data_IF_529469048044
#
_entry.id   IF_529469048044
#
_cell.length_a   1.000
_cell.length_b   1.000
_cell.length_c   1.000
_cell.angle_alpha   90.00
_cell.angle_beta   90.00
_cell.angle_gamma   90.00
#
_symmetry.space_group_name_H-M   'P 1'
#
loop_
_entity.id
_entity.type
_entity.pdbx_description
1 polymer ?
#
# COMPACT_ATOMS: atom_id res chain seq x y z
N UNK A 1 3.88 20.88 -4.90
CA UNK A 1 2.69 19.95 -4.23
C UNK A 1 1.29 20.47 -3.92
N UNK A 2 0.57 20.10 -4.37
CA UNK A 2 -1.09 20.77 -3.91
C UNK A 2 -1.34 20.19 -2.37
N UNK A 3 -3.26 20.63 -2.13
CA UNK A 3 -3.84 19.78 -1.30
C UNK A 3 -5.00 19.22 -2.02
N UNK A 4 -5.01 17.77 -1.79
CA UNK A 4 -5.94 17.64 -2.96
C UNK A 4 -7.44 16.49 -2.08
N UNK A 5 -8.08 16.65 -2.12
CA UNK A 5 -9.31 15.81 -1.26
C UNK A 5 -8.85 14.29 -1.41
N UNK A 6 -8.64 13.78 -0.29
CA UNK A 6 -8.48 12.29 -0.09
C UNK A 6 -9.89 11.01 0.33
N UNK A 7 -10.83 10.06 -0.31
CA UNK A 7 -11.49 9.91 -0.13
C UNK A 7 -11.50 8.42 0.03
N UNK A 8 -12.38 7.54 1.21
CA UNK A 8 -11.95 6.57 1.45
C UNK A 8 -13.34 5.90 1.83
N UNK A 9 -13.44 3.94 1.99
CA UNK A 9 -14.41 3.42 2.63
C UNK A 9 -13.94 2.43 3.59
N UNK A 10 -14.14 2.15 4.61
CA UNK A 10 -13.97 0.81 5.26
C UNK A 10 -14.71 0.17 5.54
N UNK A 11 -14.88 -1.34 4.96
CA UNK A 11 -16.10 -2.22 5.15
C UNK A 11 -16.38 -3.27 6.10
N UNK A 12 -17.20 -3.23 7.33
CA UNK A 12 -17.16 -4.21 8.09
C UNK A 12 -17.90 -4.95 8.12
N UNK A 13 -17.65 -6.29 8.80
CA UNK A 13 -18.07 -7.32 8.36
C UNK A 13 -19.44 -7.48 9.25
N UNK A 14 -19.87 -6.38 10.22
CA UNK A 14 -21.12 -6.44 10.45
C UNK A 14 -22.38 -5.23 9.16
N UNK A 15 -21.75 -4.96 8.05
CA UNK A 15 -22.33 -4.28 7.33
C UNK A 15 -22.53 -2.98 7.34
N UNK A 16 -21.82 -2.06 8.34
CA UNK A 16 -21.37 -0.82 9.00
C UNK A 16 -19.81 -0.60 7.61
N UNK A 17 -20.17 0.33 7.79
CA UNK A 17 -19.04 1.41 6.54
C UNK A 17 -18.20 2.69 7.53
N UNK A 18 -17.11 2.84 7.66
CA UNK A 18 -16.54 3.77 7.89
C UNK A 18 -16.03 4.87 6.86
N UNK A 19 -16.77 6.01 6.44
CA UNK A 19 -16.88 6.58 5.48
C UNK A 19 -15.52 7.72 5.69
N UNK A 20 -14.10 8.06 4.54
CA UNK A 20 -12.97 8.73 5.26
C UNK A 20 -13.13 10.02 4.04
N UNK A 21 -12.75 11.04 4.57
CA UNK A 21 -12.12 12.42 4.06
C UNK A 21 -11.83 12.83 4.82
N UNK A 22 -10.36 13.87 3.68
CA UNK A 22 -9.62 14.43 4.55
C UNK A 22 -8.76 15.20 3.08
N UNK A 23 -8.58 16.62 3.28
CA UNK A 23 -7.97 17.17 2.53
C UNK A 23 -6.50 17.16 3.06
N UNK A 24 -5.44 16.74 1.98
CA UNK A 24 -4.25 16.03 2.24
C UNK A 24 -3.55 16.82 1.39
N UNK A 25 -1.84 17.25 2.01
CA UNK A 25 -0.79 17.69 0.68
C UNK A 25 -0.38 16.30 0.01
N UNK A 26 -0.20 16.22 -1.13
CA UNK A 26 0.16 15.94 -1.96
C UNK A 26 1.36 15.35 -1.64
N UNK A 27 2.95 14.25 -1.65
CA UNK A 27 3.96 13.47 -1.39
C UNK A 27 3.94 13.89 -0.68
N UNK A 28 3.23 13.51 0.91
CA UNK A 28 3.81 12.85 2.39
C UNK A 28 2.78 12.21 2.67
N UNK A 29 3.43 11.13 3.35
CA UNK A 29 2.28 10.23 4.17
C UNK A 29 1.30 11.05 5.11
N UNK A 30 0.29 11.04 5.25
CA UNK A 30 -0.90 11.79 5.76
C UNK A 30 -1.98 11.12 6.75
N UNK A 31 -2.45 10.94 7.53
CA UNK A 31 -3.56 10.57 8.43
C UNK A 31 -5.00 10.70 7.59
N UNK A 32 -5.73 9.69 7.66
CA UNK A 32 -6.90 10.03 6.79
C UNK A 32 -8.08 9.32 7.81
N UNK A 33 -8.95 10.33 8.25
CA UNK A 33 -9.52 10.58 9.07
C UNK A 33 -10.89 10.16 8.66
N UNK A 34 -12.05 10.13 9.81
CA UNK A 34 -13.33 9.97 9.33
C UNK A 34 -14.34 10.90 8.43
N UNK A 35 -14.61 10.73 7.77
CA UNK A 35 -15.50 12.06 7.17
C UNK A 35 -16.61 12.66 7.16
N UNK A 36 -16.60 14.28 8.03
CA UNK A 36 -17.46 15.10 8.94
C UNK A 36 -18.94 15.05 8.22
N UNK A 37 -18.73 15.26 6.95
CA UNK A 37 -20.03 15.11 6.42
C UNK A 37 -21.48 13.72 7.03
N UNK A 38 -20.61 12.74 7.21
CA UNK A 38 -21.42 11.71 7.80
C UNK A 38 -20.79 10.96 9.68
N UNK A 39 -19.82 11.75 9.98
CA UNK A 39 -19.43 11.52 11.47
C UNK A 39 -19.63 13.11 12.07
N UNK A 40 -20.23 13.33 13.02
CA UNK A 40 -19.80 14.78 13.80
C UNK A 40 -18.45 15.33 13.93
N UNK A 41 -17.30 14.90 13.79
CA UNK A 41 -16.39 15.01 14.02
C UNK A 41 -14.91 14.21 13.19
N UNK A 42 -14.63 14.71 12.87
CA UNK A 42 -12.79 14.17 12.61
C UNK A 42 -12.09 12.84 13.13
N UNK A 43 -12.14 12.07 13.24
CA UNK A 43 -11.77 10.83 14.09
C UNK A 43 -10.62 10.10 13.92
N UNK A 44 -9.70 9.40 14.09
CA UNK A 44 -9.13 8.21 13.68
C UNK A 44 -10.09 6.67 14.19
N UNK A 45 -9.55 5.84 13.10
CA UNK A 45 -10.50 4.93 12.75
C UNK A 45 -10.91 3.92 14.03
N UNK A 46 -9.80 3.61 14.74
CA UNK A 46 -9.60 2.83 15.66
C UNK A 46 -10.88 3.54 17.06
N UNK A 47 -10.45 4.87 17.07
CA UNK A 47 -11.22 5.54 18.22
C UNK A 47 -13.00 5.87 17.65
N UNK A 48 -12.96 6.02 16.25
CA UNK A 48 -14.66 5.81 15.73
C UNK A 48 -15.26 4.44 15.96
N UNK A 49 -14.71 3.24 15.34
CA UNK A 49 -14.85 2.23 15.01
C UNK A 49 -14.78 0.47 15.75
N UNK A 50 -14.75 1.15 17.40
CA UNK A 50 -13.46 0.59 18.38
C UNK A 50 -14.00 -0.99 17.88
N UNK A 51 -13.46 -2.07 18.05
CA UNK A 51 -13.94 -3.03 18.16
C UNK A 51 -14.38 -3.76 17.02
N UNK A 52 -15.08 -3.15 16.12
CA UNK A 52 -15.24 -3.31 14.73
C UNK A 52 -14.54 -4.38 13.88
N UNK A 53 -14.48 -5.09 12.74
CA UNK A 53 -13.70 -5.87 11.92
C UNK A 53 -13.87 -5.18 10.58
N UNK A 54 -12.86 -4.74 10.18
CA UNK A 54 -12.48 -4.23 8.48
C UNK A 54 -12.65 -5.52 7.86
N UNK A 55 -13.13 -6.04 7.02
CA UNK A 55 -12.86 -6.79 5.67
C UNK A 55 -12.47 -6.52 4.46
N UNK A 56 -13.20 -5.42 3.53
CA UNK A 56 -12.66 -5.03 2.89
C UNK A 56 -12.49 -3.33 2.77
N UNK A 57 -11.61 -2.49 1.97
CA UNK A 57 -11.88 -0.97 2.10
C UNK A 57 -11.31 -1.14 0.14
N UNK A 58 -10.96 0.82 0.35
CA UNK A 58 -10.63 1.58 -0.47
C UNK A 58 -10.10 2.70 -0.29
N UNK A 59 -9.24 3.28 -0.68
CA UNK A 59 -9.04 4.65 -0.21
C UNK A 59 -8.35 5.19 -1.82
N UNK A 60 -9.21 6.39 -2.46
CA UNK A 60 -8.78 6.89 -3.64
C UNK A 60 -8.72 8.63 -3.45
N UNK A 61 -7.33 8.51 -4.27
CA UNK A 61 -6.74 10.31 -4.27
C UNK A 61 -6.87 10.37 -6.07
N UNK A 62 -6.78 11.98 -6.02
CA UNK A 62 -6.83 12.48 -7.04
C UNK A 62 -6.15 12.64 -8.33
N UNK A 63 -4.61 12.64 -7.83
CA UNK A 63 -3.82 12.69 -8.68
C UNK A 63 -2.63 11.60 -8.95
N UNK A 64 -2.44 11.12 -7.70
CA UNK A 64 -1.79 10.09 -7.59
C UNK A 64 -1.51 8.96 -6.27
N UNK A 65 -1.53 7.56 -6.20
CA UNK A 65 -1.11 7.10 -4.90
C UNK A 65 -0.22 6.16 -5.04
N UNK A 66 0.20 5.59 -4.07
CA UNK A 66 1.33 4.50 -4.08
C UNK A 66 0.62 3.80 -3.11
N UNK A 67 0.46 3.76 -1.91
CA UNK A 67 0.00 2.77 -0.70
C UNK A 67 -1.20 3.65 0.08
N UNK A 68 -2.19 2.80 0.65
CA UNK A 68 -2.54 2.72 2.40
C UNK A 68 -2.74 2.05 2.55
N UNK A 69 -2.46 1.68 4.40
CA UNK A 69 -2.30 0.89 5.36
C UNK A 69 -3.08 1.81 6.97
N UNK A 70 -3.44 0.62 7.64
CA UNK A 70 -3.61 0.97 8.97
C UNK A 70 -2.79 0.38 9.98
N UNK A 71 -1.74 1.73 10.45
CA UNK A 71 -1.00 2.10 11.66
C UNK A 71 -1.56 1.10 12.83
N UNK A 72 -0.83 0.43 13.25
CA UNK A 72 -1.13 -0.33 14.87
C UNK A 72 0.12 -0.09 15.71
N UNK A 73 0.25 0.96 16.27
CA UNK A 73 1.81 0.82 17.66
C UNK A 73 3.08 1.16 16.64
N UNK A 74 3.03 1.70 15.43
CA UNK A 74 4.12 1.63 14.49
C UNK A 74 4.20 0.77 13.67
N UNK A 75 3.33 -0.25 13.76
CA UNK A 75 3.54 -0.93 12.49
C UNK A 75 2.33 -1.05 11.52
N UNK A 76 3.07 -1.69 10.40
CA UNK A 76 1.89 -1.51 9.61
C UNK A 76 0.36 -3.08 10.01
N UNK A 77 -0.54 -2.97 9.94
CA UNK A 77 -1.30 -3.66 10.27
C UNK A 77 -2.25 -4.12 9.67
N UNK A 78 -2.79 -3.75 8.87
CA UNK A 78 -3.63 -4.28 7.01
C UNK A 78 -3.23 -2.94 6.30
N UNK A 79 -2.65 -3.52 5.04
CA UNK A 79 -2.95 -3.16 3.96
C UNK A 79 -3.86 -2.52 3.34
N UNK A 80 -4.46 -1.57 3.24
CA UNK A 80 -5.82 -1.11 2.39
C UNK A 80 -5.64 -0.50 1.30
N UNK A 81 -6.54 -1.10 -0.12
CA UNK A 81 -6.38 -0.94 -1.52
C UNK A 81 -6.27 0.13 -1.82
N UNK A 82 -6.02 0.85 -3.13
CA UNK A 82 -5.57 2.27 -3.61
C UNK A 82 -6.19 2.25 -5.02
N UNK A 83 -6.36 3.24 -5.32
CA UNK A 83 -6.92 3.70 -6.45
C UNK A 83 -7.00 5.19 -6.88
N UNK A 84 -6.98 5.80 -7.85
CA UNK A 84 -7.81 7.00 -7.98
C UNK A 84 -9.02 7.23 -8.58
N UNK A 85 -9.52 8.21 -8.23
CA UNK A 85 -10.72 8.56 -8.12
C UNK A 85 -11.27 8.42 -9.65
N UNK A 86 -12.64 7.87 -10.33
CA UNK A 86 -12.83 7.71 -11.62
C UNK A 86 -12.16 6.52 -11.98
N UNK A 87 -11.22 5.61 -11.45
CA UNK A 87 -10.31 5.09 -12.36
C UNK A 87 -10.89 3.41 -11.09
N UNK A 88 -10.62 3.71 -9.93
CA UNK A 88 -11.18 2.64 -8.64
C UNK A 88 -12.63 2.10 -9.40
N UNK A 89 -12.59 0.76 -9.21
CA UNK A 89 -13.98 0.04 -9.55
C UNK A 89 -14.46 -0.90 -8.29
N UNK A 90 -13.76 -0.94 -7.53
CA UNK A 90 -14.87 -1.88 -5.83
C UNK A 90 -13.63 -1.46 -4.55
N UNK A 91 -14.46 -1.40 -3.38
CA UNK A 91 -14.06 -1.95 -2.38
C UNK A 91 -13.37 -3.18 -2.25
N UNK A 92 -11.75 -3.64 -2.66
CA UNK A 92 -11.51 -4.85 -2.42
C UNK A 92 -11.29 -5.30 -1.33
N UNK A 93 -11.40 -7.01 -0.90
CA UNK A 93 -11.03 -7.30 0.12
C UNK A 93 -9.76 -7.44 0.94
N UNK A 94 -9.20 -7.07 2.30
CA UNK A 94 -8.27 -6.98 2.50
C UNK A 94 -7.79 -8.46 2.95
N UNK A 95 -6.20 -8.48 3.26
CA UNK A 95 -5.24 -9.84 3.07
C UNK A 95 -5.86 -10.77 4.11
N UNK A 96 -6.40 -10.19 5.10
CA UNK A 96 -7.30 -11.01 6.43
C UNK A 96 -7.62 -9.80 6.91
N UNK A 97 -9.18 -10.01 7.57
CA UNK A 97 -9.61 -9.31 8.35
C UNK A 97 -8.95 -8.71 9.43
N UNK A 98 -9.56 -7.69 9.66
CA UNK A 98 -9.10 -6.67 10.61
C UNK A 98 -9.74 -6.22 11.90
N UNK A 99 -9.47 -6.56 13.23
CA UNK A 99 -10.33 -6.07 14.50
C UNK A 99 -9.85 -4.44 14.57
N UNK A 100 -10.01 -3.40 14.95
CA UNK A 100 -9.97 -2.19 15.24
C UNK A 100 -9.67 -1.86 16.39
N UNK A 101 -8.88 -1.50 17.04
CA UNK A 101 -8.73 -0.88 18.36
C UNK A 101 -7.95 0.61 18.25
N UNK A 102 -8.67 1.32 20.14
CA UNK A 102 -8.31 3.10 19.99
C UNK A 102 -6.92 2.84 19.54
N UNK A 103 -7.02 4.34 19.37
CA UNK A 103 -5.06 4.31 18.48
C UNK A 103 -4.93 4.06 17.20
N UNK A 104 -5.89 2.72 16.33
CA UNK A 104 -5.59 2.47 14.94
C UNK A 104 -5.52 4.12 14.04
N UNK A 105 -4.77 3.85 13.51
CA UNK A 105 -4.99 4.95 12.24
C UNK A 105 -4.71 4.81 10.94
N UNK A 106 -5.63 5.31 10.21
CA UNK A 106 -5.67 4.84 8.85
C UNK A 106 -4.42 5.80 7.38
N UNK A 107 -3.49 5.55 7.16
CA UNK A 107 -2.15 6.15 6.59
C UNK A 107 -2.37 6.15 5.05
N UNK A 108 -2.24 7.21 4.26
CA UNK A 108 -2.06 7.53 3.17
C UNK A 108 -1.13 8.11 2.43
N UNK A 109 -0.22 7.49 1.12
CA UNK A 109 0.76 8.47 0.77
C UNK A 109 0.24 8.31 -0.88
N UNK A 110 -0.47 9.74 -0.66
CA UNK A 110 -1.20 10.78 -2.39
C UNK A 110 -0.02 11.29 -2.54
N UNK A 111 0.40 10.83 -3.78
CA UNK A 111 1.28 11.75 -4.79
C UNK A 111 0.72 12.89 -5.64
N UNK A 112 1.59 13.32 -6.30
CA UNK A 112 1.55 14.30 -7.42
C UNK A 112 1.60 13.02 -8.78
N UNK A 113 0.80 13.33 -9.58
CA UNK A 113 0.55 12.39 -10.73
C UNK A 113 2.38 12.22 -11.67
N UNK A 114 2.92 12.81 -11.22
CA UNK A 114 4.31 12.68 -12.12
C UNK A 114 5.24 12.28 -11.02
N UNK A 115 5.04 11.90 -9.79
CA UNK A 115 5.99 11.44 -8.54
C UNK A 115 6.17 9.90 -9.26
N UNK A 116 7.57 9.43 -8.74
CA UNK A 116 7.61 8.01 -9.68
C UNK A 116 7.41 7.55 -8.38
N UNK A 117 6.92 7.71 -7.07
CA UNK A 117 7.17 6.88 -6.00
C UNK A 117 6.74 5.37 -6.61
N UNK A 118 7.63 4.37 -6.46
CA UNK A 118 7.21 2.76 -6.62
C UNK A 118 6.86 2.71 -5.18
N UNK A 119 5.66 1.52 -4.71
CA UNK A 119 5.32 0.58 -3.43
C UNK A 119 4.89 -0.70 -3.78
N UNK A 120 5.49 -1.90 -3.22
CA UNK A 120 5.66 -3.45 -2.79
C UNK A 120 4.91 -3.58 -1.58
N UNK A 121 3.25 -3.68 -1.81
CA UNK A 121 2.76 -4.06 -0.97
C UNK A 121 2.47 -5.41 -0.71
N UNK A 122 2.95 -6.05 0.69
CA UNK A 122 3.29 -7.71 1.15
C UNK A 122 2.07 -7.86 1.94
N UNK A 123 2.00 -9.15 2.25
CA UNK A 123 1.30 -10.28 2.74
C UNK A 123 1.92 -11.45 3.13
N UNK A 124 2.35 -11.78 3.98
CA UNK A 124 3.04 -13.26 3.96
C UNK A 124 1.96 -14.21 4.81
N UNK A 125 2.62 -15.54 4.92
CA UNK A 125 1.79 -16.59 5.39
C UNK A 125 1.54 -16.56 6.79
N UNK A 126 2.71 -16.05 7.18
CA UNK A 126 2.32 -15.60 8.69
C UNK A 126 1.55 -14.56 9.19
N UNK A 127 0.76 -14.20 8.30
CA UNK A 127 0.29 -13.03 8.72
C UNK A 127 0.44 -11.41 8.86
N UNK A 128 1.80 -11.35 8.37
CA UNK A 128 2.62 -10.40 8.74
C UNK A 128 2.12 -9.19 7.10
N UNK A 129 1.95 -7.93 7.47
CA UNK A 129 2.06 -7.37 6.22
C UNK A 129 2.88 -5.75 6.42
N UNK A 130 3.66 -5.59 4.69
CA UNK A 130 4.70 -4.69 4.84
C UNK A 130 4.68 -4.04 3.42
N UNK A 131 5.46 -2.88 3.67
CA UNK A 131 5.12 -2.33 2.17
C UNK A 131 6.90 -1.24 2.03
N UNK A 132 7.23 -2.38 0.90
CA UNK A 132 8.77 -1.81 0.47
C UNK A 132 8.03 -0.56 -0.79
N UNK A 133 9.07 0.24 -0.04
CA UNK A 133 8.89 1.64 -1.03
C UNK A 133 10.64 2.26 -1.68
N UNK A 134 10.06 2.76 -2.90
CA UNK A 134 11.16 3.48 -3.18
C UNK A 134 10.78 4.33 -4.18
N UNK A 135 11.56 5.80 -4.39
CA UNK A 135 11.42 6.94 -5.83
C UNK A 135 12.32 7.01 -7.08
N UNK A 136 12.08 6.49 -8.11
CA UNK A 136 13.61 6.11 -9.33
C UNK A 136 13.86 7.85 -9.81
N UNK A 137 14.68 7.78 -9.58
CA UNK A 137 15.24 8.77 -10.24
C UNK A 137 15.92 9.24 -11.54
N UNK A 138 15.74 8.08 -12.15
CA UNK A 138 16.63 8.02 -13.39
C UNK A 138 16.89 6.98 -13.77
N UNK A 139 17.96 5.52 -14.83
CA UNK A 139 17.66 4.92 -15.74
C UNK A 139 18.69 3.98 -14.74
N UNK A 140 18.04 3.09 -13.74
CA UNK A 140 18.88 2.20 -12.77
C UNK A 140 17.89 0.98 -12.11
N UNK A 141 19.00 0.29 -11.35
CA UNK A 141 17.92 -0.48 -10.69
C UNK A 141 17.65 0.05 -9.19
N UNK A 142 16.51 0.04 -8.83
CA UNK A 142 16.04 0.72 -7.93
C UNK A 142 15.77 -0.33 -7.04
N UNK A 143 16.10 -0.51 -5.58
CA UNK A 143 15.87 -1.39 -4.79
C UNK A 143 14.61 -0.83 -3.76
N UNK A 144 13.70 -1.63 -3.62
CA UNK A 144 12.40 -1.31 -2.85
C UNK A 144 12.80 -1.48 -1.53
N UNK A 145 13.04 -0.34 -0.37
CA UNK A 145 13.24 -0.59 0.92
C UNK A 145 12.17 -0.72 1.92
N UNK A 146 12.18 -0.89 3.16
CA UNK A 146 10.71 -1.32 3.91
C UNK A 146 10.45 0.13 4.32
N UNK A 147 9.34 0.36 4.22
CA UNK A 147 8.59 1.45 4.81
C UNK A 147 8.84 2.23 6.20
N UNK A 148 8.89 1.30 7.20
CA UNK A 148 8.76 1.51 8.83
C UNK A 148 10.55 1.45 9.43
N UNK A 149 11.06 0.47 8.75
CA UNK A 149 12.93 0.33 8.93
C UNK A 149 13.97 0.78 7.99
N UNK A 150 13.62 0.98 7.29
CA UNK A 150 14.42 1.25 5.82
C UNK A 150 15.33 -0.03 5.08
N UNK A 151 15.06 -1.27 5.85
CA UNK A 151 15.73 -2.42 5.56
C UNK A 151 15.13 -3.05 4.16
N UNK A 152 16.20 -3.79 3.84
CA UNK A 152 15.84 -4.86 2.67
C UNK A 152 14.61 -5.46 3.18
N UNK A 153 14.00 -6.44 1.79
CA UNK A 153 13.19 -6.94 1.77
C UNK A 153 13.58 -8.54 3.13
N UNK A 154 15.03 -8.99 2.79
CA UNK A 154 15.60 -10.02 3.05
C UNK A 154 15.86 -10.16 4.52
N UNK A 155 16.28 -8.69 5.05
CA UNK A 155 16.30 -8.61 6.49
C UNK A 155 14.74 -8.45 7.16
N UNK A 156 14.01 -7.87 6.45
CA UNK A 156 12.63 -7.60 7.20
C UNK A 156 11.69 -8.81 7.11
N UNK A 157 12.02 -9.73 5.88
CA UNK A 157 11.00 -10.78 6.18
C UNK A 157 11.42 -12.05 6.09
N UNK A 158 12.71 -12.39 6.46
CA UNK A 158 13.44 -13.83 6.68
C UNK A 158 12.89 -15.04 6.93
N UNK A 159 13.02 -15.74 6.35
CA UNK A 159 12.02 -16.96 6.53
C UNK A 159 10.53 -16.99 6.69
N UNK A 160 10.04 -15.49 5.92
CA UNK A 160 9.06 -15.62 5.57
C UNK A 160 8.67 -16.24 3.91
N UNK A 161 6.88 -16.44 3.73
CA UNK A 161 6.94 -16.42 2.37
C UNK A 161 5.80 -15.63 2.16
N UNK A 162 5.63 -14.46 1.22
CA UNK A 162 4.75 -13.81 0.88
C UNK A 162 3.95 -14.38 -0.47
N UNK A 163 2.55 -14.29 0.15
CA UNK A 163 1.44 -15.63 -0.03
C UNK A 163 0.36 -14.21 -0.82
N UNK A 164 0.43 -13.31 -0.13
CA UNK A 164 -0.60 -11.99 -1.40
C UNK A 164 0.65 -10.59 -1.66
N UNK A 165 0.46 -10.21 -2.98
CA UNK A 165 0.53 -8.67 -2.98
C UNK A 165 0.08 -8.26 -3.83
N UNK A 166 0.75 -6.77 -4.23
CA UNK A 166 0.22 -5.94 -5.30
C UNK A 166 1.40 -4.89 -5.48
N UNK A 167 2.09 -4.72 -6.38
CA UNK A 167 2.54 -3.04 -6.58
C UNK A 167 1.94 -2.03 -7.02
N UNK A 168 2.39 -0.76 -7.25
CA UNK A 168 2.21 0.58 -7.81
C UNK A 168 3.22 1.36 -8.24
N UNK A 169 3.25 1.78 -9.86
CA UNK A 169 4.44 2.52 -10.30
C UNK A 169 3.41 3.57 -11.30
N UNK A 170 3.56 4.50 -11.16
CA UNK A 170 3.59 5.53 -12.50
C UNK A 170 4.46 5.43 -13.79
N UNK A 171 5.47 4.85 -13.62
CA UNK A 171 6.57 4.71 -14.07
C UNK A 171 6.30 4.28 -15.97
N UNK A 172 5.30 3.45 -15.89
CA UNK A 172 4.47 2.46 -17.05
C UNK A 172 5.94 1.89 -18.11
N UNK A 173 5.88 2.43 -19.20
CA UNK A 173 6.81 2.14 -20.68
C UNK A 173 8.22 1.84 -19.96
N UNK A 174 8.71 2.79 -18.85
CA UNK A 174 10.19 3.11 -18.49
C UNK A 174 10.63 1.67 -17.47
N UNK A 175 9.17 1.19 -17.07
CA UNK A 175 9.35 -0.59 -16.30
C UNK A 175 10.36 -1.16 -17.15
N UNK A 176 11.52 -1.54 -17.01
CA UNK A 176 12.33 -2.77 -17.72
C UNK A 176 12.31 -3.89 -17.64
N UNK A 177 11.43 -4.38 -16.08
CA UNK A 177 11.65 -5.78 -15.36
C UNK A 177 10.39 -5.75 -15.58
N UNK A 178 9.70 -7.33 -15.62
CA UNK A 178 8.21 -7.73 -15.44
C UNK A 178 7.37 -7.26 -14.15
N UNK A 179 8.05 -6.06 -13.19
CA UNK A 179 7.37 -5.57 -12.18
C UNK A 179 8.55 -5.41 -10.97
N UNK A 180 7.99 -5.15 -9.64
CA UNK A 180 9.06 -5.54 -8.48
C UNK A 180 9.49 -6.97 -8.49
N UNK A 181 10.88 -7.03 -8.84
CA UNK A 181 11.10 -8.63 -8.62
C UNK A 181 11.83 -8.96 -7.57
N UNK A 182 11.80 -10.18 -6.97
CA UNK A 182 12.62 -10.79 -5.72
C UNK A 182 13.14 -11.03 -5.87
N UNK A 183 14.91 -11.00 -5.86
CA UNK A 183 15.87 -11.61 -6.24
C UNK A 183 16.62 -12.87 -4.93
N UNK A 184 16.79 -13.65 -5.15
CA UNK A 184 18.10 -14.09 -3.86
C UNK A 184 19.02 -13.65 -3.27
N UNK A 185 20.18 -14.13 -2.76
CA UNK A 185 21.50 -14.03 -2.69
C UNK A 185 22.34 -13.78 -3.15
N UNK A 186 21.77 -15.06 -4.45
CA UNK A 186 23.01 -15.40 -5.87
C UNK A 186 22.59 -14.61 -6.87
N UNK A 187 21.65 -13.71 -6.52
CA UNK A 187 20.88 -13.05 -7.68
C UNK A 187 20.04 -13.56 -8.87
N UNK A 188 19.05 -14.99 -8.16
CA UNK A 188 18.03 -15.63 -9.03
C UNK A 188 17.06 -14.76 -8.97
N UNK A 189 16.07 -14.49 -9.61
CA UNK A 189 14.64 -14.04 -9.38
C UNK A 189 13.73 -15.27 -9.01
N UNK A 190 13.10 -14.92 -8.00
CA UNK A 190 12.82 -15.74 -6.98
C UNK A 190 11.06 -15.42 -6.69
N UNK A 191 10.92 -14.06 -7.29
CA UNK A 191 9.57 -13.82 -7.53
C UNK A 191 9.04 -12.36 -8.51
N UNK A 192 8.31 -12.03 -8.64
CA UNK A 192 7.70 -10.91 -9.33
C UNK A 192 6.46 -10.35 -9.99
N UNK A 193 5.77 -9.61 -9.32
CA UNK A 193 4.77 -8.93 -8.90
C UNK A 193 4.75 -7.86 -9.75
N UNK A 194 3.89 -7.73 -11.00
CA UNK A 194 3.64 -6.91 -11.98
C UNK A 194 3.09 -5.64 -10.85
N UNK A 195 3.59 -4.46 -11.46
CA UNK A 195 3.17 -2.89 -10.94
C UNK A 195 2.53 -2.35 -11.68
N UNK A 196 1.39 -2.10 -11.17
CA UNK A 196 0.04 -1.13 -11.80
C UNK A 196 -0.06 0.27 -11.53
N UNK A 197 0.11 1.16 -12.47
CA UNK A 197 -0.31 2.23 -12.37
C UNK A 197 -1.71 2.87 -12.23
N UNK A 198 -2.00 3.31 -10.79
CA UNK A 198 -2.97 3.76 -10.19
C UNK A 198 -4.09 4.38 -11.11
N UNK A 199 -3.19 5.31 -12.38
CA UNK A 199 -3.70 6.13 -12.89
C UNK A 199 -5.11 5.30 -14.08
N UNK A 200 -4.66 4.44 -14.72
CA UNK A 200 -5.67 3.64 -15.44
C UNK A 200 -6.26 2.01 -15.04
N UNK A 201 -5.98 2.26 -13.51
CA UNK A 201 -6.03 0.88 -13.66
C UNK A 201 -6.01 0.60 -11.86
N UNK A 202 -6.98 -0.03 -11.17
CA UNK A 202 -6.45 0.03 -9.90
C UNK A 202 -6.08 -1.32 -9.21
N UNK A 203 -4.57 -1.43 -8.58
CA UNK A 203 -3.74 -1.94 -8.23
C UNK A 203 -4.73 -3.16 -6.99
N UNK A 204 -4.38 -4.49 -7.32
CA UNK A 204 -5.31 -5.09 -6.60
C UNK A 204 -4.51 -6.17 -5.98
N UNK A 205 -4.75 -6.67 -4.84
CA UNK A 205 -4.15 -8.10 -3.99
C UNK A 205 -4.55 -9.55 -4.77
N UNK A 206 -3.14 -10.25 -5.65
CA UNK A 206 -3.33 -11.10 -6.46
C UNK A 206 -2.46 -12.09 -5.00
N UNK A 207 -2.41 -13.31 -5.38
CA UNK A 207 -1.87 -14.98 -4.83
C UNK A 207 -0.67 -14.48 -5.43
N UNK A 208 0.40 -15.41 -4.64
CA UNK A 208 1.44 -15.63 -4.68
C UNK A 208 2.19 -16.53 -4.34
N UNK A 209 3.49 -17.17 -4.01
CA UNK A 209 3.92 -18.06 -3.51
C UNK A 209 5.84 -18.04 -3.31
N UNK A 210 6.14 -16.49 -2.82
CA UNK A 210 7.29 -16.02 -3.10
C UNK A 210 8.14 -15.98 -1.81
N UNK A 211 9.43 -17.03 -2.07
CA UNK A 211 10.16 -17.12 -0.56
C UNK A 211 11.11 -16.22 -0.36
N UNK A 212 11.10 -15.64 1.01
CA UNK A 212 12.17 -14.82 1.41
C UNK A 212 13.32 -14.87 2.02
N UNK A 213 14.28 -15.08 1.98
CA UNK A 213 15.69 -15.18 3.40
C UNK A 213 16.67 -14.24 3.17
N UNK A 214 17.13 -14.52 3.87
CA UNK A 214 18.46 -13.32 4.11
C UNK A 214 19.03 -12.81 3.16
N UNK A 215 19.10 -11.64 2.96
CA UNK A 215 19.74 -10.93 1.94
C UNK A 215 19.42 -10.88 0.26
N UNK A 216 18.14 -11.31 0.63
CA UNK A 216 16.96 -10.96 -0.87
C UNK A 216 16.72 -9.98 -0.76
N UNK A 217 16.60 -9.32 -2.12
CA UNK A 217 16.35 -7.71 -2.55
C UNK A 217 15.10 -7.48 -3.25
N UNK A 218 14.49 -6.78 -2.93
CA UNK A 218 13.15 -6.54 -3.77
C UNK A 218 13.43 -5.15 -4.95
N UNK A 219 13.81 -5.41 -5.95
CA UNK A 219 14.07 -4.61 -7.14
C UNK A 219 13.33 -4.39 -8.23
N UNK A 220 13.47 -3.03 -8.79
CA UNK A 220 13.12 -3.16 -10.27
C UNK A 220 13.90 -2.37 -11.33
N UNK A 221 13.78 -2.25 -12.18
CA UNK A 221 14.82 -1.72 -13.35
C UNK A 221 13.99 -0.44 -13.98
N UNK A 222 14.71 0.64 -14.19
CA UNK A 222 13.81 1.85 -15.19
C UNK A 222 15.01 2.13 -15.97
N UNK A 223 14.71 2.88 -17.12
CA UNK A 223 15.28 3.87 -17.90
C UNK A 223 15.10 4.99 -17.74
N UNK A 224 15.13 5.75 -18.55
CA UNK A 224 15.42 7.10 -18.91
C UNK A 224 13.90 8.27 -18.69
#
# INVERSE_FOLDING_TARGET
MATNTVNGILVCSDGTNIPLKAELAEGTESDLTTDTTYTVSAQNIGDYAQGKTVTSGLVTCDNGVSYAYILRQGLVAAIVPVGLKGSAFQASPLCAPFRLQAGDKLRVMNNTAADREAALCVYTRSGVSRIFVVTPTGAATNELIDLQTGNSIGDTLQNETIVKAFSTSVDTSKIETPGAVVVDALGNVVGAVPMVSPGPMQPLFNTYNIPVNLNFKAQFLTNA
#
